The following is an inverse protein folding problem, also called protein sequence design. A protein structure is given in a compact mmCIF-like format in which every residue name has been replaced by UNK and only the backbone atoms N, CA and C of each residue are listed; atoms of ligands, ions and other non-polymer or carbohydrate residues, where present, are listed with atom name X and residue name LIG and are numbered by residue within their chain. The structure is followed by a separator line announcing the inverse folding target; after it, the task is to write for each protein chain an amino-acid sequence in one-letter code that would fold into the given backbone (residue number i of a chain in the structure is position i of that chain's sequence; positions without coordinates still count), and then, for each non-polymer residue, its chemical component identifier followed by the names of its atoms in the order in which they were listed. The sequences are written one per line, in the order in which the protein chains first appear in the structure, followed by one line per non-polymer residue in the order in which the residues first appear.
data_IF_464343789952
#
_entry.id   IF_464343789952
#
_cell.length_a   1.000
_cell.length_b   1.000
_cell.length_c   1.000
_cell.angle_alpha   90.00
_cell.angle_beta   90.00
_cell.angle_gamma   90.00
#
_symmetry.space_group_name_H-M   'P 1'
#
loop_
_entity.id
_entity.type
_entity.pdbx_description
1 polymer ?
#
# COMPACT_ATOMS: atom_id res chain seq x y z
N UNK A 1 -9.13 11.08 -3.04
CA UNK A 1 -8.43 11.30 -1.14
C UNK A 1 -7.28 10.94 -0.90
N UNK A 2 -6.87 11.46 -0.41
CA UNK A 2 -5.33 10.92 0.07
C UNK A 2 -5.82 9.96 1.59
N UNK A 3 -5.12 8.68 1.83
CA UNK A 3 -5.33 7.73 3.03
C UNK A 3 -4.04 8.08 3.36
N UNK A 4 -3.65 8.03 4.54
CA UNK A 4 -2.42 7.95 5.29
C UNK A 4 -2.74 7.24 6.61
N UNK A 5 -1.38 5.99 6.25
CA UNK A 5 -1.10 5.46 7.93
C UNK A 5 -1.76 4.55 7.88
N UNK A 6 -1.23 3.02 8.66
CA UNK A 6 -1.64 1.66 9.20
C UNK A 6 -2.41 0.71 7.69
N UNK A 7 -1.12 0.76 6.77
CA UNK A 7 -0.93 -0.38 5.81
C UNK A 7 0.29 -0.75 6.01
N UNK A 8 0.25 -2.37 5.91
CA UNK A 8 1.35 -2.76 6.16
C UNK A 8 2.04 -3.92 4.60
N UNK A 9 0.72 -4.36 3.84
CA UNK A 9 0.80 -5.16 2.82
C UNK A 9 -0.59 -4.24 1.97
N UNK A 10 -0.14 -5.32 0.90
CA UNK A 10 -0.49 -4.79 -1.01
C UNK A 10 -2.17 -5.18 -0.57
N UNK A 11 -2.75 -5.83 0.13
CA UNK A 11 -4.02 -5.69 0.27
C UNK A 11 -4.42 -4.71 1.11
N UNK A 12 -3.93 -4.21 1.90
CA UNK A 12 -4.44 -2.91 2.87
C UNK A 12 -4.26 -1.80 1.81
N UNK A 13 -3.57 -1.87 0.86
CA UNK A 13 -3.23 -0.63 0.36
C UNK A 13 -4.58 -0.88 -0.80
N UNK A 14 -5.10 -1.78 -0.99
CA UNK A 14 -5.83 -2.37 -2.04
C UNK A 14 -6.92 -1.62 -1.36
N UNK A 15 -7.22 -2.33 -0.64
CA UNK A 15 -8.85 -1.77 0.25
C UNK A 15 -9.29 -0.52 0.46
N UNK A 16 -8.26 0.37 0.52
CA UNK A 16 -8.08 1.88 0.69
C UNK A 16 -8.19 2.18 -0.48
N UNK A 17 -7.86 1.76 -1.47
CA UNK A 17 -8.06 2.55 -2.43
C UNK A 17 -9.84 1.97 -3.25
N UNK A 18 -9.99 1.14 -3.27
CA UNK A 18 -11.04 0.94 -3.52
C UNK A 18 -12.30 1.54 -2.49
N UNK A 19 -11.94 1.85 -0.85
CA UNK A 19 -12.89 2.60 -0.63
C UNK A 19 -12.50 3.87 -0.72
N UNK A 20 -11.56 4.35 -2.28
CA UNK A 20 -12.21 6.06 -3.05
C UNK A 20 -10.89 6.39 -2.54
N UNK A 21 -9.30 6.36 -2.14
CA UNK A 21 -8.15 6.70 -2.23
C UNK A 21 -7.72 6.98 -3.41
N UNK A 22 -7.18 8.05 -3.60
CA UNK A 22 -6.38 8.12 -5.08
C UNK A 22 -5.07 7.78 -4.70
N UNK A 23 -4.46 7.91 -3.53
CA UNK A 23 -3.29 7.63 -3.31
C UNK A 23 -3.22 6.88 -1.83
N UNK A 24 -2.14 6.47 -0.92
CA UNK A 24 -1.90 5.60 -0.42
C UNK A 24 -0.41 6.31 0.44
N UNK A 25 -0.75 6.89 2.09
CA UNK A 25 1.13 7.07 2.17
C UNK A 25 1.13 6.11 3.40
N UNK A 26 2.24 5.71 3.81
CA UNK A 26 2.63 4.63 4.66
C UNK A 26 4.22 5.10 5.46
N UNK A 27 4.06 5.71 6.37
CA UNK A 27 5.95 6.12 6.80
C UNK A 27 5.83 5.47 7.83
N UNK A 28 4.97 4.94 9.08
CA UNK A 28 5.93 3.89 10.06
C UNK A 28 5.66 2.66 9.16
N UNK A 29 5.47 2.06 7.97
CA UNK A 29 5.68 0.58 7.56
C UNK A 29 7.00 1.15 6.91
N UNK A 30 7.29 1.78 6.57
CA UNK A 30 8.59 2.09 5.61
C UNK A 30 9.85 2.26 7.03
N UNK A 31 9.75 2.45 7.66
CA UNK A 31 10.52 2.59 9.19
C UNK A 31 10.81 1.31 9.34
N UNK A 32 9.83 0.74 9.65
CA UNK A 32 9.79 -0.68 10.39
C UNK A 32 9.98 -2.20 9.34
N UNK A 33 9.55 -1.84 8.13
CA UNK A 33 9.56 -2.93 7.09
C UNK A 33 10.45 -2.50 6.49
N UNK A 34 11.50 -1.65 6.61
CA UNK A 34 12.57 -0.91 5.33
C UNK A 34 12.91 -0.44 3.69
N UNK A 35 13.37 -0.16 3.06
CA UNK A 35 13.05 0.49 2.17
C UNK A 35 12.36 -0.48 1.36
N UNK A 36 12.36 -1.03 0.98
CA UNK A 36 12.07 -2.45 0.31
C UNK A 36 10.40 -2.68 0.43
N UNK A 37 9.74 -2.41 1.52
CA UNK A 37 8.76 -2.46 1.21
C UNK A 37 7.70 -1.48 0.65
N UNK A 38 7.73 -0.56 -0.35
CA UNK A 38 7.21 0.35 -1.10
C UNK A 38 7.54 -0.47 -1.88
N UNK A 39 8.18 -1.51 -2.57
CA UNK A 39 8.59 -2.25 -3.59
C UNK A 39 7.87 -3.54 -3.60
N UNK A 40 7.70 -4.25 -2.53
CA UNK A 40 6.87 -5.03 -2.11
C UNK A 40 5.26 -5.25 -2.08
N UNK A 41 4.80 -3.42 -1.93
CA UNK A 41 3.72 -3.28 -1.74
C UNK A 41 3.19 -2.79 -3.64
N UNK A 42 4.24 -2.28 -4.07
CA UNK A 42 4.09 -2.26 -5.36
C UNK A 42 3.86 -3.62 -6.17
N UNK A 43 4.97 -4.29 -6.25
CA UNK A 43 4.49 -5.37 -7.03
C UNK A 43 3.77 -6.14 -5.88
N UNK A 44 3.05 -6.41 -5.04
CA UNK A 44 1.82 -6.88 -4.83
C UNK A 44 0.73 -6.36 -5.32
N UNK A 45 0.49 -4.96 -5.34
CA UNK A 45 -0.72 -4.62 -6.05
C UNK A 45 -1.20 -4.87 -7.65
N UNK A 46 0.24 -5.02 -8.47
CA UNK A 46 0.43 -5.36 -9.26
C UNK A 46 -0.03 -6.94 -9.55
N UNK A 47 0.35 -7.56 -9.02
CA UNK A 47 -0.29 -9.02 -8.69
C UNK A 47 -1.87 -8.97 -8.83
N UNK A 48 -2.44 -8.52 -7.78
CA UNK A 48 -3.47 -8.67 -7.64
C UNK A 48 -4.74 -8.22 -9.03
N UNK A 49 -4.22 -6.87 -9.21
CA UNK A 49 -4.85 -6.27 -10.45
C UNK A 49 -4.59 -6.82 -12.01
N UNK A 50 -3.25 -8.00 -11.94
CA UNK A 50 -3.52 -8.59 -13.03
C UNK A 50 -4.03 -10.17 -13.01
N UNK A 51 -5.00 -10.47 -11.81
CA UNK A 51 -5.79 -11.49 -11.42
C UNK A 51 -7.09 -11.16 -11.81
#
# INVERSE_FOLDING_TARGET
MISVGGVDTAADVQARLDAGATLVQGYTAFLYRGPLWARSINTGLARIRLG
#
